data_IF_970794307287
#
_entry.id   IF_970794307287
#
_cell.length_a   1.000
_cell.length_b   1.000
_cell.length_c   1.000
_cell.angle_alpha   90.00
_cell.angle_beta   90.00
_cell.angle_gamma   90.00
#
_symmetry.space_group_name_H-M   'P 1'
#
loop_
_entity.id
_entity.type
_entity.pdbx_description
1 polymer ?
#
# COMPACT_ATOMS: atom_id res chain seq x y z
N UNK A 1 -14.22 0.86 28.48
CA UNK A 1 -14.91 1.99 27.70
C UNK A 1 -15.62 1.13 26.28
N UNK A 2 -14.50 0.24 25.56
CA UNK A 2 -14.39 -0.38 25.03
C UNK A 2 -15.83 -1.80 24.29
N UNK A 3 -16.32 -1.37 25.50
CA UNK A 3 -16.63 -3.06 25.79
C UNK A 3 -18.10 -3.37 25.07
N UNK A 4 -18.85 -2.61 24.60
CA UNK A 4 -20.01 -1.83 24.00
C UNK A 4 -20.45 -1.76 22.79
N UNK A 5 -19.46 -1.84 21.93
CA UNK A 5 -18.50 -1.92 20.44
C UNK A 5 -18.71 -3.35 19.90
N UNK A 6 -19.54 -4.31 19.12
CA UNK A 6 -19.26 -5.20 17.94
C UNK A 6 -17.75 -4.68 17.00
N UNK A 7 -16.93 -5.96 16.57
CA UNK A 7 -16.13 -5.86 15.63
C UNK A 7 -16.25 -4.60 14.34
N UNK A 8 -17.58 -5.34 14.01
CA UNK A 8 -18.61 -4.43 12.71
C UNK A 8 -18.42 -3.27 12.96
N UNK A 9 -19.02 -2.80 14.23
CA UNK A 9 -19.10 -1.31 14.03
C UNK A 9 -18.36 -0.55 14.49
N UNK A 10 -16.99 -0.98 15.28
CA UNK A 10 -15.55 -0.65 14.79
C UNK A 10 -15.17 -0.48 13.18
N UNK A 11 -15.06 -1.56 12.26
CA UNK A 11 -14.69 -1.85 10.96
C UNK A 11 -15.65 -0.31 9.91
N UNK A 12 -16.99 -0.43 10.45
CA UNK A 12 -17.79 0.61 9.93
C UNK A 12 -17.18 1.35 10.25
N UNK A 13 -17.23 2.06 11.57
CA UNK A 13 -16.74 3.25 11.94
C UNK A 13 -15.80 3.77 10.87
N UNK A 14 -14.71 2.94 11.69
CA UNK A 14 -13.07 3.51 10.70
C UNK A 14 -13.26 3.50 9.01
N UNK A 15 -13.80 2.33 8.71
CA UNK A 15 -14.10 2.60 7.21
C UNK A 15 -15.07 3.56 6.31
N UNK A 16 -15.93 4.27 7.20
CA UNK A 16 -16.70 5.47 7.11
C UNK A 16 -15.37 6.63 7.24
N UNK A 17 -14.90 6.70 8.54
CA UNK A 17 -13.91 7.55 8.77
C UNK A 17 -13.07 7.77 7.66
N UNK A 18 -12.63 6.94 7.17
CA UNK A 18 -11.45 6.45 6.25
C UNK A 18 -11.52 7.33 4.80
N UNK A 19 -13.33 6.83 4.69
CA UNK A 19 -13.74 7.06 3.49
C UNK A 19 -14.01 8.12 3.41
N UNK A 20 -14.17 9.46 4.65
CA UNK A 20 -14.48 11.07 4.30
C UNK A 20 -13.42 11.44 4.26
N UNK A 21 -11.60 11.05 4.44
CA UNK A 21 -10.90 11.70 4.67
C UNK A 21 -10.25 11.25 3.46
N UNK A 22 -10.50 10.19 3.03
CA UNK A 22 -9.57 9.93 1.65
C UNK A 22 -10.74 11.07 0.23
N UNK A 23 -11.91 10.58 0.36
CA UNK A 23 -12.52 11.13 -0.43
C UNK A 23 -13.04 13.13 -0.44
N UNK A 24 -12.41 13.69 0.94
CA UNK A 24 -12.66 14.97 1.20
C UNK A 24 -11.01 15.42 1.84
N UNK A 25 -10.21 14.94 2.05
CA UNK A 25 -9.11 15.27 2.10
C UNK A 25 -7.59 14.89 1.11
N UNK A 26 -7.65 13.37 1.22
CA UNK A 26 -6.42 12.92 0.64
C UNK A 26 -6.57 12.91 -0.94
N UNK A 27 -7.90 12.86 -1.68
CA UNK A 27 -8.29 13.10 -3.34
C UNK A 27 -7.69 14.14 -3.78
N UNK A 28 -8.53 15.26 -3.06
CA UNK A 28 -8.26 17.01 -3.73
C UNK A 28 -6.60 17.67 -3.21
N UNK A 29 -5.59 16.73 -2.54
CA UNK A 29 -4.44 17.50 -2.21
C UNK A 29 -3.84 16.70 -3.23
N UNK A 30 -3.98 15.23 -3.57
CA UNK A 30 -3.46 14.49 -4.92
C UNK A 30 -3.38 14.37 -6.26
N UNK A 31 -5.00 15.14 -6.68
CA UNK A 31 -5.66 15.02 -7.87
C UNK A 31 -4.93 16.93 -8.23
N UNK A 32 -4.77 16.75 -9.43
CA UNK A 32 -5.08 18.21 -10.07
C UNK A 32 -5.96 18.74 -10.56
N UNK A 33 -6.84 17.69 -10.95
CA UNK A 33 -8.33 17.85 -11.79
C UNK A 33 -9.50 16.93 -11.22
N UNK A 34 -10.59 17.66 -10.95
CA UNK A 34 -11.97 17.60 -10.76
C UNK A 34 -12.57 16.57 -11.06
N UNK A 35 -14.15 15.83 -10.50
CA UNK A 35 -14.32 14.91 -11.05
C UNK A 35 -14.88 14.92 -13.03
N UNK A 36 -15.06 16.33 -13.27
CA UNK A 36 -15.16 16.59 -14.64
C UNK A 36 -14.51 17.55 -14.73
N UNK A 37 -14.17 17.52 -16.33
CA UNK A 37 -13.39 18.49 -16.67
C UNK A 37 -13.93 18.93 -18.10
N UNK A 38 -13.40 20.29 -18.40
CA UNK A 38 -14.10 21.08 -19.23
C UNK A 38 -12.63 21.12 -20.38
N UNK A 39 -12.31 20.45 -21.14
CA UNK A 39 -11.27 21.20 -21.84
C UNK A 39 -11.31 20.91 -23.96
N UNK A 40 -11.59 21.51 -24.05
CA UNK A 40 -11.23 22.39 -25.65
C UNK A 40 -12.98 22.02 -26.12
N UNK A 41 -13.95 22.46 -25.27
CA UNK A 41 -14.90 22.03 -25.74
C UNK A 41 -15.75 20.38 -25.49
N UNK A 42 -14.67 19.71 -25.17
CA UNK A 42 -14.87 18.33 -24.68
C UNK A 42 -15.18 18.11 -23.02
N UNK A 43 -15.78 17.12 -22.70
CA UNK A 43 -16.14 16.85 -21.44
C UNK A 43 -15.68 15.77 -21.14
N UNK A 44 -14.82 15.72 -20.31
CA UNK A 44 -13.61 14.21 -19.59
C UNK A 44 -13.29 14.49 -18.58
N UNK A 45 -13.34 12.63 -18.15
CA UNK A 45 -13.45 12.46 -16.81
C UNK A 45 -12.31 12.81 -16.44
N UNK A 46 -12.17 13.62 -14.93
CA UNK A 46 -10.99 13.95 -14.39
C UNK A 46 -10.30 12.65 -13.54
N UNK A 47 -9.19 12.55 -12.92
CA UNK A 47 -8.19 11.81 -12.55
C UNK A 47 -8.78 11.57 -10.91
N UNK A 48 -9.59 12.15 -10.63
CA UNK A 48 -10.33 12.19 -9.43
C UNK A 48 -11.19 11.07 -9.34
N UNK A 49 -11.90 11.25 -10.34
CA UNK A 49 -13.55 10.42 -10.10
C UNK A 49 -13.09 9.15 -9.97
N UNK A 50 -12.23 8.22 -10.46
CA UNK A 50 -11.64 7.11 -9.72
C UNK A 50 -11.69 6.78 -8.71
N UNK A 51 -10.39 7.47 -7.91
CA UNK A 51 -10.48 7.45 -6.11
C UNK A 51 -11.81 7.76 -5.43
N UNK A 52 -12.49 9.21 -6.43
CA UNK A 52 -13.86 8.94 -5.45
C UNK A 52 -14.75 8.20 -5.47
N UNK A 53 -15.22 7.29 -6.58
CA UNK A 53 -15.96 6.24 -6.91
C UNK A 53 -15.12 4.99 -6.12
N UNK A 54 -14.20 4.57 -6.14
CA UNK A 54 -13.56 4.22 -4.81
C UNK A 54 -14.16 4.58 -3.36
N UNK A 55 -13.71 5.29 -2.93
CA UNK A 55 -14.00 6.27 -1.43
C UNK A 55 -15.59 6.23 -1.55
N UNK A 56 -16.24 6.33 -2.14
CA UNK A 56 -17.68 6.32 -2.07
C UNK A 56 -18.20 4.48 -2.06
N UNK A 57 -17.50 4.04 -2.76
CA UNK A 57 -17.85 1.87 -2.42
C UNK A 57 -17.62 2.00 -1.25
N UNK A 58 -16.53 2.49 -0.43
CA UNK A 58 -16.01 1.98 0.81
C UNK A 58 -17.08 3.39 1.97
N UNK A 59 -17.18 3.86 1.61
CA UNK A 59 -18.43 4.69 2.26
C UNK A 59 -19.53 4.15 2.46
N UNK A 60 -20.43 3.47 1.48
CA UNK A 60 -21.48 2.58 1.48
C UNK A 60 -21.00 1.46 2.17
N UNK A 61 -19.94 0.60 1.43
CA UNK A 61 -19.86 -0.78 2.30
C UNK A 61 -19.65 -0.08 4.19
N UNK A 62 -19.55 0.47 4.40
CA UNK A 62 -18.73 1.14 5.60
C UNK A 62 -19.94 1.15 6.74
N UNK A 63 -21.31 1.89 5.84
CA UNK A 63 -22.10 2.58 6.53
C UNK A 63 -23.20 1.10 6.54
N UNK A 64 -23.01 0.24 5.43
CA UNK A 64 -23.79 -0.94 6.13
C UNK A 64 -23.39 -1.82 6.45
N UNK A 65 -21.86 -2.02 7.30
CA UNK A 65 -21.27 -2.61 8.48
C UNK A 65 -21.82 -2.22 9.43
N UNK A 66 -21.63 -0.87 9.61
CA UNK A 66 -22.34 -0.04 10.80
C UNK A 66 -23.79 -0.46 11.12
N UNK A 67 -24.10 -0.12 10.21
CA UNK A 67 -26.22 -0.48 10.04
C UNK A 67 -26.35 -1.50 10.66
N UNK A 68 -25.54 -2.96 9.89
CA UNK A 68 -26.18 -4.15 10.01
C UNK A 68 -24.86 -5.15 10.91
N UNK A 69 -24.39 -4.88 11.70
CA UNK A 69 -23.61 -5.40 12.37
C UNK A 69 -24.29 -7.18 12.36
N UNK A 70 -23.45 -8.24 12.30
CA UNK A 70 -23.29 -9.34 12.64
C UNK A 70 -23.45 -9.61 14.24
N UNK A 71 -24.73 -10.38 14.70
CA UNK A 71 -25.05 -10.54 16.52
C UNK A 71 -23.46 -11.27 16.67
N UNK A 72 -22.84 -12.17 15.80
CA UNK A 72 -22.02 -13.18 16.20
C UNK A 72 -20.67 -12.49 15.68
N UNK A 73 -20.51 -11.27 15.59
CA UNK A 73 -19.59 -10.31 15.41
C UNK A 73 -18.75 -10.60 16.48
N UNK A 74 -17.27 -11.15 16.33
CA UNK A 74 -16.41 -10.97 17.27
C UNK A 74 -16.27 -9.35 17.91
N UNK A 75 -15.73 -9.16 19.21
CA UNK A 75 -15.24 -8.25 20.06
C UNK A 75 -13.78 -7.67 19.45
N UNK A 76 -13.18 -6.53 19.97
CA UNK A 76 -12.20 -5.93 19.55
C UNK A 76 -11.57 -6.68 20.76
N UNK A 77 -10.86 -7.37 20.68
CA UNK A 77 -9.45 -8.07 21.37
C UNK A 77 -8.20 -7.45 21.32
N UNK A 78 -7.62 -7.47 22.27
CA UNK A 78 -6.34 -7.00 22.30
C UNK A 78 -5.14 -7.61 21.79
N UNK A 79 -5.69 -9.27 21.40
CA UNK A 79 -5.14 -10.06 20.90
C UNK A 79 -5.10 -9.22 19.03
N UNK A 80 -6.02 -9.20 18.74
CA UNK A 80 -6.80 -8.57 17.72
C UNK A 80 -6.12 -7.41 17.36
N UNK A 81 -5.65 -6.17 18.41
CA UNK A 81 -5.52 -5.49 18.16
C UNK A 81 -3.27 -5.18 18.16
N UNK A 82 -3.36 -6.00 18.94
CA UNK A 82 -1.74 -6.52 18.76
C UNK A 82 -1.50 -7.01 17.12
N UNK A 83 -2.28 -7.84 16.85
CA UNK A 83 -1.62 -8.84 15.63
C UNK A 83 -2.06 -7.07 14.75
N UNK A 84 -3.46 -6.38 14.26
CA UNK A 84 -3.29 -5.15 13.46
C UNK A 84 -2.01 -4.53 13.67
N UNK A 85 -1.25 -4.36 14.42
CA UNK A 85 -0.33 -3.59 14.85
C UNK A 85 1.29 -4.02 14.22
N UNK A 86 1.18 -5.76 14.45
CA UNK A 86 2.22 -6.37 13.43
C UNK A 86 1.95 -6.48 12.23
N UNK A 87 1.00 -6.57 11.78
CA UNK A 87 0.82 -6.44 10.43
C UNK A 87 1.33 -5.11 9.56
N UNK A 88 0.07 -4.11 10.28
CA UNK A 88 0.82 -2.54 9.99
C UNK A 88 2.06 -2.33 9.69
N UNK A 89 3.45 -2.83 11.38
CA UNK A 89 4.45 -2.07 11.33
C UNK A 89 5.47 -3.31 10.01
N UNK A 90 4.97 -4.74 9.96
CA UNK A 90 5.34 -4.91 8.70
C UNK A 90 5.48 -4.78 6.85
N UNK A 91 4.37 -3.93 6.85
CA UNK A 91 3.64 -2.94 6.30
C UNK A 91 4.45 -1.63 5.87
N UNK A 92 4.41 -0.66 7.23
CA UNK A 92 5.33 0.20 7.15
C UNK A 92 7.12 -0.15 7.04
N UNK A 93 7.39 -0.81 7.58
CA UNK A 93 8.51 -1.89 7.56
C UNK A 93 9.03 -1.93 6.21
N UNK A 94 8.04 -2.67 5.16
CA UNK A 94 8.51 -3.12 4.00
C UNK A 94 8.49 -1.50 3.07
N UNK A 95 7.72 -0.56 3.14
CA UNK A 95 7.77 0.49 2.59
C UNK A 95 8.87 1.31 2.98
N UNK A 96 9.15 1.49 4.03
CA UNK A 96 10.68 2.58 4.27
C UNK A 96 11.56 1.57 3.45
N UNK A 97 11.53 0.39 3.34
CA UNK A 97 12.65 -0.87 2.94
C UNK A 97 13.27 -0.13 1.75
N UNK A 98 11.80 -0.35 0.79
CA UNK A 98 11.44 -0.32 -0.57
C UNK A 98 12.52 1.55 -0.39
N UNK A 99 11.40 2.07 0.04
CA UNK A 99 11.87 3.78 -0.55
C UNK A 99 13.25 4.05 -0.22
N UNK A 100 13.88 3.45 0.94
CA UNK A 100 15.31 4.35 1.36
C UNK A 100 16.31 3.49 0.91
N UNK A 101 16.09 1.58 0.55
CA UNK A 101 17.44 1.12 0.35
C UNK A 101 17.88 1.59 -1.07
N UNK A 102 17.39 2.09 -2.02
CA UNK A 102 18.31 2.30 -3.49
C UNK A 102 19.01 3.83 -2.89
N UNK A 103 18.80 4.80 -2.21
CA UNK A 103 19.27 5.45 -2.01
C UNK A 103 20.45 5.77 -0.94
N UNK A 104 19.98 4.48 0.14
CA UNK A 104 21.03 4.17 0.73
C UNK A 104 22.61 3.58 0.26
N UNK A 105 21.77 2.33 -0.39
CA UNK A 105 22.52 1.46 -1.02
C UNK A 105 23.43 2.61 -1.77
N UNK A 106 23.36 3.35 -3.24
CA UNK A 106 23.74 4.00 -4.23
C UNK A 106 24.98 5.00 -3.56
N UNK A 107 24.37 5.72 -1.99
CA UNK A 107 25.37 6.71 -1.20
C UNK A 107 26.42 6.02 -0.60
N UNK A 108 26.43 4.98 -0.75
CA UNK A 108 28.33 4.44 0.07
C UNK A 108 28.25 3.68 -0.94
N UNK A 109 28.14 3.08 -2.43
CA UNK A 109 28.90 2.41 -3.35
C UNK A 109 29.23 3.66 -4.39
N UNK A 110 28.16 4.49 -4.81
CA UNK A 110 28.40 5.36 -5.88
C UNK A 110 28.40 6.83 -5.48
N UNK A 111 29.52 7.61 -6.46
CA UNK A 111 28.93 9.94 -6.09
C UNK A 111 28.10 9.83 -6.84
N UNK A 112 27.79 8.91 -7.79
CA UNK A 112 26.15 9.55 -8.59
C UNK A 112 25.04 9.32 -7.62
N UNK A 113 24.40 10.30 -8.13
CA UNK A 113 23.12 10.22 -6.62
C UNK A 113 22.04 9.70 -7.27
N UNK A 114 21.37 8.92 -6.25
CA UNK A 114 20.47 8.00 -7.02
C UNK A 114 19.47 8.06 -7.50
N UNK A 115 18.36 9.60 -7.97
CA UNK A 115 18.24 10.39 -9.04
C UNK A 115 18.54 9.71 -10.21
N UNK A 116 19.82 9.67 -10.47
CA UNK A 116 20.47 9.31 -11.77
C UNK A 116 20.49 8.43 -12.36
N UNK A 117 20.63 7.56 -11.19
CA UNK A 117 20.99 5.88 -11.45
C UNK A 117 19.33 4.66 -11.53
N UNK A 118 18.50 5.19 -11.02
CA UNK A 118 17.09 5.08 -10.58
C UNK A 118 16.26 3.97 -11.22
N UNK A 119 16.50 4.57 -13.17
CA UNK A 119 15.85 3.72 -14.26
C UNK A 119 17.06 2.48 -14.54
N UNK A 120 18.22 2.13 -14.12
CA UNK A 120 18.97 1.58 -14.70
C UNK A 120 19.60 0.81 -13.56
N UNK A 121 19.61 -0.68 -14.46
CA UNK A 121 20.16 -1.92 -13.27
C UNK A 121 21.66 -1.73 -12.79
N UNK A 122 21.85 -2.46 -11.81
CA UNK A 122 20.77 -2.65 -10.91
C UNK A 122 20.12 -1.60 -9.72
N UNK A 123 20.26 -0.76 -10.04
CA UNK A 123 19.39 0.36 -8.72
C UNK A 123 18.28 0.30 -8.66
N UNK A 124 17.48 0.11 -10.02
CA UNK A 124 16.05 0.07 -10.06
C UNK A 124 15.44 -1.06 -9.40
N UNK A 125 16.23 -2.25 -8.95
CA UNK A 125 15.30 -3.50 -8.05
C UNK A 125 16.16 -3.69 -6.87
N UNK A 126 16.89 -2.48 -6.38
CA UNK A 126 17.38 -2.41 -4.97
C UNK A 126 16.39 -2.48 -4.41
N UNK A 127 15.25 -1.12 -3.98
CA UNK A 127 14.07 -0.44 -3.11
C UNK A 127 13.21 -1.99 -3.13
N UNK A 128 12.89 -2.09 -4.67
CA UNK A 128 11.67 -3.16 -4.69
C UNK A 128 12.20 -4.66 -4.26
N UNK A 129 13.02 -5.48 -4.69
CA UNK A 129 13.73 -6.82 -3.92
C UNK A 129 14.14 -6.97 -2.73
N UNK A 130 14.22 -5.46 -1.87
CA UNK A 130 14.33 -5.39 -0.37
C UNK A 130 13.44 -5.43 0.40
N UNK A 131 12.49 -4.79 -0.06
CA UNK A 131 11.34 -4.49 0.38
C UNK A 131 10.27 -5.39 0.27
N UNK A 132 10.16 -5.92 -0.95
CA UNK A 132 8.97 -6.84 -1.74
C UNK A 132 9.47 -8.40 -0.84
N UNK A 133 10.86 -8.52 -0.59
CA UNK A 133 11.06 -9.85 0.21
C UNK A 133 11.09 -9.63 1.36
N UNK A 134 11.04 -8.43 1.95
CA UNK A 134 10.79 -8.67 3.65
C UNK A 134 9.43 -8.71 3.91
N UNK A 135 8.89 -7.90 2.78
CA UNK A 135 6.84 -8.28 3.11
C UNK A 135 6.03 -9.61 2.76
N UNK A 136 6.93 -9.99 2.21
CA UNK A 136 6.61 -11.63 1.57
C UNK A 136 7.13 -12.87 2.56
N UNK A 137 8.67 -12.37 3.08
CA UNK A 137 8.76 -13.27 4.13
C UNK A 137 8.23 -13.23 4.87
N UNK A 138 8.08 -12.05 6.18
CA UNK A 138 7.77 -11.63 7.05
C UNK A 138 6.25 -12.24 7.49
N UNK A 139 5.57 -11.79 6.14
CA UNK A 139 3.96 -12.25 6.48
C UNK A 139 3.82 -13.59 6.64
N UNK A 140 4.84 -14.57 5.45
CA UNK A 140 4.29 -16.49 6.23
C UNK A 140 5.43 -16.33 6.82
N UNK A 141 5.95 -15.77 7.52
CA UNK A 141 6.96 -15.99 8.93
C UNK A 141 5.80 -16.05 10.15
N UNK A 142 5.32 -15.13 10.11
CA UNK A 142 4.27 -14.55 10.97
C UNK A 142 2.96 -15.65 11.08
N UNK A 143 2.50 -16.14 9.39
CA UNK A 143 1.73 -17.08 9.35
C UNK A 143 1.74 -18.30 9.41
N UNK A 144 3.18 -18.63 9.51
CA UNK A 144 3.86 -20.16 10.16
C UNK A 144 4.37 -19.87 11.55
N UNK A 145 4.57 -19.07 12.15
CA UNK A 145 4.88 -19.05 13.47
C UNK A 145 6.66 -18.95 13.56
N UNK A 146 7.10 -19.73 12.50
CA UNK A 146 8.46 -19.93 12.34
C UNK A 146 9.11 -19.49 10.68
N UNK A 147 10.30 -18.84 11.05
CA UNK A 147 11.46 -17.89 10.06
C UNK A 147 12.07 -19.28 9.48
N UNK A 148 11.87 -19.78 8.23
CA UNK A 148 13.32 -20.32 7.53
C UNK A 148 13.48 -19.81 6.12
N UNK A 149 14.84 -20.48 5.92
CA UNK A 149 15.39 -20.18 4.83
C UNK A 149 14.57 -20.10 3.46
N UNK A 150 13.87 -21.23 3.50
CA UNK A 150 12.92 -21.29 2.43
C UNK A 150 11.99 -20.29 2.10
N UNK A 151 11.71 -19.73 3.46
CA UNK A 151 10.67 -18.56 3.18
C UNK A 151 11.05 -17.21 2.73
N UNK A 152 12.51 -17.13 3.04
CA UNK A 152 12.86 -15.88 2.78
C UNK A 152 13.66 -15.85 1.11
N UNK A 153 13.70 -17.21 0.47
CA UNK A 153 14.21 -18.05 -0.89
C UNK A 153 12.35 -17.34 -1.56
N UNK A 154 11.64 -18.02 -1.01
CA UNK A 154 9.96 -17.79 -1.71
C UNK A 154 10.04 -16.14 -2.00
N UNK A 155 10.38 -15.14 -0.82
CA UNK A 155 10.34 -13.64 -0.89
C UNK A 155 11.10 -13.12 -1.88
N UNK A 156 12.37 -13.72 -2.47
CA UNK A 156 12.99 -13.19 -3.10
C UNK A 156 12.73 -13.50 -4.49
N UNK A 157 12.18 -14.54 -4.71
CA UNK A 157 11.94 -15.12 -6.02
C UNK A 157 10.79 -14.57 -6.85
N UNK A 158 9.74 -14.40 -5.60
CA UNK A 158 8.19 -13.77 -5.85
C UNK A 158 8.59 -12.29 -6.11
N UNK A 159 9.65 -11.49 -5.49
CA UNK A 159 9.35 -9.94 -5.43
C UNK A 159 10.24 -9.77 -7.19
N UNK A 160 11.14 -10.91 -7.35
CA UNK A 160 12.16 -10.84 -8.42
C UNK A 160 11.13 -11.10 -9.84
N UNK A 161 10.03 -11.95 -9.59
CA UNK A 161 9.32 -12.30 -10.91
C UNK A 161 8.42 -11.20 -10.59
N UNK A 162 7.64 -10.63 -10.05
CA UNK A 162 6.76 -9.41 -9.78
C UNK A 162 7.69 -8.27 -10.59
N UNK A 163 9.20 -7.79 -10.03
CA UNK A 163 10.18 -6.75 -10.64
C UNK A 163 10.07 -6.90 -12.12
N UNK A 164 9.94 -8.46 -12.55
CA UNK A 164 10.54 -8.70 -14.28
C UNK A 164 8.94 -8.73 -14.83
N UNK A 165 8.09 -8.70 -14.42
CA UNK A 165 6.61 -8.50 -14.69
C UNK A 165 6.21 -7.38 -15.21
N UNK A 166 6.56 -6.65 -14.74
CA UNK A 166 6.41 -4.52 -14.78
C UNK A 166 7.87 -3.97 -15.61
N UNK A 167 8.99 -4.94 -15.44
CA UNK A 167 10.31 -4.17 -15.77
C UNK A 167 10.35 -4.62 -17.37
N UNK A 168 9.97 -5.64 -17.74
CA UNK A 168 10.47 -6.19 -18.75
C UNK A 168 9.44 -5.63 -20.05
N UNK A 169 8.12 -6.18 -19.97
CA UNK A 169 7.01 -5.47 -20.92
C UNK A 169 6.65 -3.98 -21.25
N UNK A 170 7.21 -3.43 -20.47
CA UNK A 170 7.03 -1.54 -20.05
C UNK A 170 8.03 -1.22 -19.81
N UNK A 171 8.94 -0.94 -20.78
CA UNK A 171 10.20 0.24 -20.60
C UNK A 171 9.97 1.45 -20.03
N UNK A 172 8.41 2.21 -20.14
CA UNK A 172 8.51 3.64 -19.17
C UNK A 172 7.94 3.42 -18.07
N UNK A 173 7.89 2.33 -17.75
CA UNK A 173 7.58 1.66 -16.60
C UNK A 173 8.59 1.88 -15.28
N UNK A 174 8.45 2.80 -14.29
CA UNK A 174 9.53 3.03 -13.18
C UNK A 174 8.46 1.91 -12.32
N UNK A 175 9.28 0.76 -11.44
CA UNK A 175 8.99 0.14 -10.57
C UNK A 175 9.06 0.99 -9.34
N UNK A 176 8.09 0.62 -8.52
CA UNK A 176 8.12 1.48 -7.30
C UNK A 176 9.09 1.53 -6.27
N UNK A 177 10.13 2.23 -5.85
CA UNK A 177 9.69 3.63 -5.36
C UNK A 177 10.38 4.71 -5.98
N UNK A 178 10.74 3.97 -7.54
CA UNK A 178 11.80 4.91 -8.29
C UNK A 178 10.91 5.82 -9.27
N UNK A 179 9.75 6.10 -9.24
CA UNK A 179 8.76 7.17 -10.01
C UNK A 179 9.06 8.39 -9.42
N UNK A 180 9.12 9.83 -10.33
CA UNK A 180 8.68 11.21 -9.92
C UNK A 180 8.71 11.43 -8.72
N UNK A 181 9.24 11.14 -7.43
CA UNK A 181 8.67 12.40 -6.28
C UNK A 181 9.84 13.36 -5.72
#
# INVERSE_FOLDING_TARGET
MFSRLTGDKWLGLLAIAAALLFIFVWVPLDTETGLIEKVRRQVRLGDSLGPVLAGGVILIGGIFTFARPNADAATLTRHNLRWMVVLLSIITISLVLMRFAGPLVTSVLTETPYRALRSTPPWNYIGYLTGGTFLIAALISVARGKITLSVMLVGIVASLVFALLYDLPFDDLQLPPNGDV
#
